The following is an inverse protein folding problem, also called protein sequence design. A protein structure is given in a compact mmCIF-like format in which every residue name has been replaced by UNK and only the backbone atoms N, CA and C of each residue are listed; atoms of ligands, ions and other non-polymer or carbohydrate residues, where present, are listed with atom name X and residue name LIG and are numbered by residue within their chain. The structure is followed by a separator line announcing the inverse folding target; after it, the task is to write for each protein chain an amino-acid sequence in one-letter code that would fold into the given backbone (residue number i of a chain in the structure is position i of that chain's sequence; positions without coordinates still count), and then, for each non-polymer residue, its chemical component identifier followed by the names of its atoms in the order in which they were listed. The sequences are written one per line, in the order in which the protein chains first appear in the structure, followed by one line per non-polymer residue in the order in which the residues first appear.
data_IF_070219601310
#
_entry.id   IF_070219601310
#
_cell.length_a   1.000
_cell.length_b   1.000
_cell.length_c   1.000
_cell.angle_alpha   90.00
_cell.angle_beta   90.00
_cell.angle_gamma   90.00
#
_symmetry.space_group_name_H-M   'P 1'
#
loop_
_entity.id
_entity.type
_entity.pdbx_description
1 polymer ?
#
# COMPACT_ATOMS: atom_id res chain seq x y z
N UNK A 1 -1.31 -25.48 6.99
CA UNK A 1 -1.18 -24.30 7.29
C UNK A 1 0.50 -24.12 7.30
N UNK A 2 1.34 -24.46 6.94
CA UNK A 2 2.65 -24.29 6.72
C UNK A 2 2.52 -23.18 5.17
N UNK A 3 1.94 -23.80 4.31
CA UNK A 3 1.87 -22.90 3.19
C UNK A 3 1.08 -21.44 3.59
N UNK A 4 0.49 -21.37 3.92
CA UNK A 4 -0.31 -20.26 4.20
C UNK A 4 0.73 -18.88 5.01
N UNK A 5 1.48 -19.72 6.08
CA UNK A 5 2.63 -18.71 6.68
C UNK A 5 3.56 -19.03 5.92
N UNK A 6 4.19 -19.40 4.90
CA UNK A 6 5.10 -19.55 3.39
C UNK A 6 4.60 -18.60 3.07
N UNK A 7 2.98 -18.06 2.53
CA UNK A 7 3.14 -17.38 1.61
C UNK A 7 2.84 -15.94 1.81
N UNK A 8 2.58 -16.01 3.62
CA UNK A 8 2.69 -14.88 4.25
C UNK A 8 3.88 -13.85 4.19
N UNK A 9 4.76 -14.77 4.80
CA UNK A 9 6.23 -14.57 4.80
C UNK A 9 7.01 -14.51 3.23
N UNK A 10 6.28 -14.60 2.31
CA UNK A 10 6.71 -14.25 1.41
C UNK A 10 6.61 -13.12 0.40
N UNK A 11 5.08 -12.90 0.58
CA UNK A 11 4.21 -11.34 0.58
C UNK A 11 4.82 -10.40 1.31
N UNK A 12 5.90 -10.75 2.71
CA UNK A 12 6.19 -9.11 3.36
C UNK A 12 7.18 -10.20 3.70
N UNK A 13 8.20 -9.87 2.45
CA UNK A 13 10.16 -10.72 2.69
C UNK A 13 10.76 -9.34 2.87
N UNK A 14 11.54 -9.16 4.05
CA UNK A 14 12.47 -8.16 4.16
C UNK A 14 12.33 -6.63 3.78
N UNK A 15 13.22 -6.39 2.89
CA UNK A 15 13.07 -4.71 2.29
C UNK A 15 11.77 -4.33 2.02
N UNK A 16 10.68 -5.05 1.72
CA UNK A 16 9.37 -5.06 1.05
C UNK A 16 8.43 -4.28 1.81
N UNK A 17 9.02 -4.86 3.20
CA UNK A 17 7.98 -4.17 4.67
C UNK A 17 8.10 -2.90 4.33
N UNK A 18 9.29 -2.11 4.39
CA UNK A 18 9.69 -1.08 4.79
C UNK A 18 8.75 -0.19 4.18
N UNK A 19 9.27 -0.66 2.68
CA UNK A 19 8.42 -0.19 1.46
C UNK A 19 6.75 0.32 1.71
N UNK A 20 6.78 -1.06 1.63
CA UNK A 20 4.94 -1.30 2.12
C UNK A 20 4.33 0.03 3.22
N UNK A 21 4.85 -0.07 4.36
CA UNK A 21 5.04 0.70 5.00
C UNK A 21 5.03 2.23 4.87
N UNK A 22 6.15 2.32 4.12
CA UNK A 22 6.17 4.05 3.76
C UNK A 22 5.20 4.19 3.10
N UNK A 23 4.19 3.43 1.57
CA UNK A 23 3.51 3.83 1.47
C UNK A 23 2.00 4.02 1.83
N UNK A 24 2.18 2.88 2.59
CA UNK A 24 1.02 2.42 3.37
C UNK A 24 0.78 4.26 3.84
N UNK A 25 1.24 4.31 5.04
CA UNK A 25 1.69 5.72 5.94
C UNK A 25 1.55 6.81 4.67
N UNK A 26 2.08 7.02 3.88
CA UNK A 26 1.83 8.13 2.64
C UNK A 26 0.36 8.40 2.11
N UNK A 27 -0.34 7.14 2.08
CA UNK A 27 -1.38 7.27 1.50
C UNK A 27 -2.54 7.70 2.61
N UNK A 28 -2.52 7.05 3.61
CA UNK A 28 -3.22 7.22 5.01
C UNK A 28 -3.07 8.76 5.57
N UNK A 29 -2.23 9.64 5.18
CA UNK A 29 -1.91 10.68 5.45
C UNK A 29 -2.58 11.54 4.68
N UNK A 30 -2.19 11.02 3.26
CA UNK A 30 -2.81 12.25 2.55
C UNK A 30 -4.10 12.81 2.67
N UNK A 31 -4.02 14.07 2.33
CA UNK A 31 -5.33 14.76 2.67
C UNK A 31 -6.42 15.28 1.39
N UNK A 32 -7.64 14.23 1.20
CA UNK A 32 -8.20 14.51 0.16
C UNK A 32 -9.89 12.88 0.53
N UNK A 33 -10.88 13.92 1.11
CA UNK A 33 -12.01 12.56 1.42
C UNK A 33 -12.17 11.75 2.19
N UNK A 34 -13.04 10.90 2.05
CA UNK A 34 -13.16 9.53 2.81
C UNK A 34 -13.09 8.52 1.38
N UNK A 35 -11.48 8.60 1.25
CA UNK A 35 -11.28 7.02 0.34
C UNK A 35 -11.23 5.91 1.00
N UNK A 36 -11.87 5.06 0.92
CA UNK A 36 -11.67 3.56 1.20
C UNK A 36 -10.64 3.24 1.57
N UNK A 37 -10.40 2.31 2.76
CA UNK A 37 -8.66 1.51 2.72
C UNK A 37 -8.75 0.09 1.47
N UNK A 38 -9.48 -0.02 1.21
CA UNK A 38 -9.73 -0.91 0.20
C UNK A 38 -9.19 -0.31 -1.31
N UNK A 39 -9.83 0.54 -1.55
CA UNK A 39 -9.47 2.05 -2.32
C UNK A 39 -7.92 2.14 -2.41
N UNK A 40 -7.66 2.70 -1.27
CA UNK A 40 -6.09 3.03 -0.96
C UNK A 40 -5.14 1.77 -1.52
N UNK A 41 -5.39 0.66 -0.71
CA UNK A 41 -4.71 -0.71 -0.42
C UNK A 41 -4.68 -1.15 -2.43
N UNK A 42 -5.28 -0.82 -3.17
CA UNK A 42 -5.54 -1.08 -4.45
C UNK A 42 -4.78 0.12 -5.03
N UNK A 43 -4.24 1.11 -4.82
CA UNK A 43 -3.28 1.96 -5.30
C UNK A 43 -1.76 1.64 -4.54
N UNK A 44 -2.07 1.05 -3.54
CA UNK A 44 -0.72 1.26 -2.88
C UNK A 44 0.01 -0.31 -3.57
N UNK A 45 -0.96 -1.34 -3.54
CA UNK A 45 -0.35 -2.53 -4.62
C UNK A 45 0.06 -2.20 -6.00
N UNK A 46 -0.70 -1.32 -6.44
CA UNK A 46 -0.04 -0.63 -7.80
C UNK A 46 1.11 -0.21 -7.70
N UNK A 47 1.50 0.74 -7.18
CA UNK A 47 2.51 1.60 -6.50
C UNK A 47 3.93 0.57 -6.55
N UNK A 48 3.65 -0.33 -5.17
CA UNK A 48 4.51 -1.34 -5.24
C UNK A 48 5.13 -2.29 -6.23
N UNK A 49 4.10 -2.82 -7.13
CA UNK A 49 4.41 -3.89 -8.20
C UNK A 49 4.91 -2.97 -9.43
N UNK A 50 4.19 -2.46 -9.78
CA UNK A 50 4.28 -1.58 -11.17
C UNK A 50 5.40 -0.34 -11.06
N UNK A 51 5.64 1.02 -10.52
CA UNK A 51 6.28 2.25 -9.53
C UNK A 51 7.22 1.67 -9.40
N UNK A 52 7.47 1.18 -8.44
CA UNK A 52 8.33 1.03 -7.72
C UNK A 52 9.38 0.31 -8.44
N UNK A 53 9.61 -1.25 -9.23
CA UNK A 53 10.31 -2.13 -9.68
C UNK A 53 10.59 -1.09 -11.40
N UNK A 54 10.12 -0.41 -11.88
CA UNK A 54 9.81 0.96 -12.78
C UNK A 54 11.17 1.94 -12.68
N UNK A 55 10.13 2.87 -11.51
CA UNK A 55 11.50 3.73 -11.28
C UNK A 55 12.88 2.78 -10.55
N UNK A 56 13.18 1.59 -9.97
CA UNK A 56 14.30 1.24 -9.86
C UNK A 56 15.12 0.58 -10.89
N UNK A 57 14.67 0.03 -12.13
CA UNK A 57 15.16 -0.08 -13.32
C UNK A 57 15.53 1.51 -13.82
N UNK A 58 14.91 2.65 -13.95
CA UNK A 58 15.42 3.18 -14.40
C UNK A 58 16.67 4.26 -13.87
N UNK A 59 16.46 4.38 -12.58
CA UNK A 59 17.44 4.80 -11.82
C UNK A 59 18.68 3.86 -12.08
N UNK A 60 18.78 2.78 -12.51
CA UNK A 60 19.77 1.70 -12.66
C UNK A 60 20.34 1.74 -13.90
N UNK A 61 19.45 2.65 -14.85
CA UNK A 61 19.99 3.04 -16.25
C UNK A 61 19.70 1.99 -16.93
N UNK A 62 18.72 1.64 -16.59
CA UNK A 62 18.32 0.02 -17.50
C UNK A 62 18.08 0.60 -18.94
N UNK A 63 17.89 -0.32 -19.95
CA UNK A 63 17.26 -0.09 -21.50
C UNK A 63 16.00 0.08 -21.39
N UNK A 64 15.18 0.79 -21.90
CA UNK A 64 13.54 0.77 -22.13
C UNK A 64 13.24 -0.93 -22.66
N UNK A 65 14.10 -1.26 -23.30
CA UNK A 65 13.54 -2.84 -23.66
C UNK A 65 13.43 -3.61 -22.88
N UNK A 66 14.24 -3.48 -21.81
CA UNK A 66 14.14 -4.58 -20.17
C UNK A 66 13.10 -3.83 -19.40
N UNK A 67 12.73 -2.80 -19.56
CA UNK A 67 11.58 -2.20 -18.80
C UNK A 67 10.33 -2.76 -19.45
N UNK A 68 10.42 -2.56 -20.90
CA UNK A 68 8.87 -3.25 -21.39
C UNK A 68 9.11 -5.14 -21.22
N UNK A 69 10.17 -4.97 -21.35
CA UNK A 69 10.31 -7.22 -21.22
C UNK A 69 9.76 -7.85 -19.80
N UNK A 70 10.04 -6.21 -18.69
CA UNK A 70 9.75 -6.33 -17.17
C UNK A 70 8.04 -6.55 -16.83
N UNK A 71 7.58 -5.47 -17.87
CA UNK A 71 6.43 -5.36 -17.73
C UNK A 71 5.40 -6.29 -18.00
N UNK A 72 5.99 -7.06 -19.40
CA UNK A 72 5.76 -8.45 -19.98
C UNK A 72 5.89 -9.86 -19.13
N UNK A 73 6.85 -9.59 -18.53
CA UNK A 73 7.01 -10.55 -17.30
C UNK A 73 5.89 -10.49 -16.01
N UNK A 74 5.91 -9.29 -16.14
CA UNK A 74 4.68 -9.77 -14.84
C UNK A 74 3.38 -10.17 -15.40
N UNK A 75 2.74 -9.71 -16.36
CA UNK A 75 1.85 -10.38 -16.89
C UNK A 75 1.57 -12.24 -17.45
N UNK A 76 2.84 -12.66 -17.39
CA UNK A 76 2.67 -13.99 -17.34
C UNK A 76 3.25 -15.16 -16.12
N UNK A 77 3.43 -14.07 -14.96
CA UNK A 77 3.16 -14.93 -14.11
C UNK A 77 2.38 -14.94 -12.89
N UNK A 78 1.49 -13.62 -13.61
CA UNK A 78 0.38 -12.99 -12.58
C UNK A 78 -0.95 -14.05 -11.78
N UNK A 79 -0.90 -14.98 -12.68
CA UNK A 79 -1.91 -16.13 -12.23
C UNK A 79 -1.18 -17.19 -10.96
N UNK A 80 0.39 -17.50 -11.07
CA UNK A 80 1.00 -18.38 -10.29
C UNK A 80 1.12 -17.36 -9.07
N UNK A 81 1.41 -15.80 -8.93
CA UNK A 81 2.03 -14.96 -8.22
C UNK A 81 0.79 -14.46 -7.58
N UNK A 82 -0.89 -14.78 -8.18
CA UNK A 82 -2.49 -13.96 -7.39
C UNK A 82 -2.24 -14.57 -6.06
N UNK A 83 -1.56 -15.37 -5.46
CA UNK A 83 -1.99 -15.69 -3.64
C UNK A 83 -1.16 -14.46 -2.96
N UNK A 84 0.10 -14.64 -3.68
CA UNK A 84 1.39 -13.36 -2.86
C UNK A 84 0.30 -12.38 -2.85
N UNK A 85 -0.21 -11.64 -4.30
CA UNK A 85 -1.10 -10.57 -4.64
C UNK A 85 -1.99 -10.18 -3.72
N UNK A 86 -3.09 -11.14 -3.37
CA UNK A 86 -4.05 -10.99 -2.55
C UNK A 86 -3.56 -10.62 -1.02
N UNK A 87 -2.47 -11.85 -0.52
CA UNK A 87 -2.19 -11.92 0.70
C UNK A 87 -1.90 -10.10 1.00
N UNK A 88 -0.93 -9.41 -0.15
CA UNK A 88 -0.01 -8.34 0.24
C UNK A 88 -0.92 -7.47 -0.12
N UNK A 89 -2.20 -7.30 -0.92
CA UNK A 89 -3.49 -6.12 -0.67
C UNK A 89 -3.62 -6.54 0.58
N UNK A 90 -4.43 -7.36 1.04
CA UNK A 90 -5.21 -7.43 2.33
C UNK A 90 -4.03 -6.98 3.18
N UNK A 91 -2.88 -7.22 3.63
CA UNK A 91 -1.79 -6.73 4.72
C UNK A 91 -1.81 -5.39 4.45
N UNK A 92 -1.74 -4.59 3.10
CA UNK A 92 -1.27 -3.09 3.04
C UNK A 92 -2.88 -2.45 2.98
N UNK A 93 -4.39 -3.26 2.77
CA UNK A 93 -5.81 -2.29 3.49
C UNK A 93 -5.62 -2.05 4.93
N UNK A 94 -5.13 -3.24 5.35
CA UNK A 94 -5.20 -3.20 7.08
C UNK A 94 -3.96 -2.11 7.27
N UNK A 95 -3.02 -2.52 7.02
CA UNK A 95 -1.68 -1.02 7.47
C UNK A 95 -2.26 -0.15 7.19
N UNK A 96 -3.32 0.51 6.12
CA UNK A 96 -3.63 1.58 5.73
C UNK A 96 -5.11 1.85 7.05
N UNK A 97 -5.53 0.82 7.14
CA UNK A 97 -7.09 0.91 7.44
C UNK A 97 -6.55 1.39 9.33
N UNK A 98 -4.96 0.96 9.49
CA UNK A 98 -4.82 1.54 10.71
C UNK A 98 -4.05 2.72 11.46
N UNK A 99 -3.19 2.71 10.08
CA UNK A 99 -2.80 4.43 10.03
C UNK A 99 -3.69 5.34 10.15
N UNK A 100 -5.52 5.36 9.14
CA UNK A 100 -5.92 6.09 9.03
C UNK A 100 -7.07 6.31 10.71
N UNK A 101 -6.93 4.73 11.11
CA UNK A 101 -7.59 5.17 12.40
C UNK A 101 -6.60 5.70 13.26
N UNK A 102 -5.42 5.65 13.35
CA UNK A 102 -4.46 6.30 14.43
C UNK A 102 -4.46 7.84 14.24
N UNK A 103 -4.26 8.21 12.60
CA UNK A 103 -4.84 9.21 12.27
C UNK A 103 -6.34 9.96 13.15
N UNK A 104 -6.76 9.46 12.44
CA UNK A 104 -8.58 10.29 13.05
C UNK A 104 -8.80 9.99 15.11
N UNK A 105 -8.17 9.37 15.44
CA UNK A 105 -7.86 9.45 16.87
C UNK A 105 -7.52 10.99 17.43
N UNK A 106 -5.75 10.86 16.40
CA UNK A 106 -5.20 11.92 16.95
C UNK A 106 -5.81 12.82 16.56
N UNK A 107 -6.42 12.98 15.56
CA UNK A 107 -6.93 14.37 15.15
C UNK A 107 -8.70 14.86 16.23
N UNK A 108 -8.92 13.87 16.81
CA UNK A 108 -10.11 13.75 17.85
C UNK A 108 -9.66 14.21 19.00
N UNK A 109 -8.22 14.36 19.20
CA UNK A 109 -7.69 14.44 20.53
C UNK A 109 -7.52 15.68 20.55
N UNK A 110 -6.54 16.19 19.48
CA UNK A 110 -6.10 17.54 18.91
C UNK A 110 -7.75 18.59 18.74
N UNK A 111 -8.35 18.17 18.30
CA UNK A 111 -9.63 19.18 18.37
C UNK A 111 -10.01 20.06 19.36
N UNK A 112 -10.46 21.10 19.05
CA UNK A 112 -10.82 21.66 19.93
C UNK A 112 -11.82 21.23 20.40
N UNK A 113 -12.24 21.27 21.80
CA UNK A 113 -13.92 21.26 22.10
C UNK A 113 -14.84 22.35 21.31
N UNK A 114 -15.57 21.48 20.51
CA UNK A 114 -16.64 22.13 20.06
C UNK A 114 -17.41 22.90 20.53
N UNK A 115 -17.54 24.56 20.47
CA UNK A 115 -18.20 25.29 21.38
C UNK A 115 -19.74 24.63 21.01
N UNK A 116 -20.54 24.61 22.37
CA UNK A 116 -22.10 24.40 22.59
C UNK A 116 -22.32 26.04 21.79
N UNK A 117 -23.24 25.58 20.59
CA UNK A 117 -24.46 26.44 19.67
C UNK A 117 -24.95 27.35 21.08
N UNK A 118 -24.63 28.82 21.08
CA UNK A 118 -25.35 30.00 22.11
C UNK A 118 -26.82 29.46 21.42
N UNK A 119 -27.62 28.65 22.57
CA UNK A 119 -28.90 28.76 22.47
C UNK A 119 -29.40 30.24 22.27
N UNK A 120 -29.94 30.86 21.41
CA UNK A 120 -30.55 32.24 21.46
C UNK A 120 -32.38 31.69 21.15
#
# INVERSE_FOLDING_TARGET
MEDLKDIISLGFSGGDIIRALIIAFVLAIAPKKKRSSWFLGAIALFIDRLVWPITGMGLAGSDIHSIYASIGALGKTLIDDLGLYVVRYLGLVVMIAAFMAMRNNLNNRLAPPKAKPAAA
#
